data_IF_041184470277
#
_entry.id   IF_041184470277
#
_cell.length_a   1.000
_cell.length_b   1.000
_cell.length_c   1.000
_cell.angle_alpha   90.00
_cell.angle_beta   90.00
_cell.angle_gamma   90.00
#
_symmetry.space_group_name_H-M   'P 1'
#
loop_
_entity.id
_entity.type
_entity.pdbx_description
1 polymer ?
#
# COMPACT_ATOMS: atom_id res chain seq x y z
N UNK A 1 -47.44 -21.12 -79.80
CA UNK A 1 -47.03 -20.60 -78.69
C UNK A 1 -45.50 -20.17 -78.21
N UNK A 2 -44.63 -19.37 -78.96
CA UNK A 2 -43.44 -19.44 -78.62
C UNK A 2 -43.32 -18.76 -77.06
N UNK A 3 -42.31 -19.05 -76.11
CA UNK A 3 -41.88 -18.08 -75.17
C UNK A 3 -40.81 -17.18 -75.14
N UNK A 4 -40.58 -15.79 -75.85
CA UNK A 4 -39.74 -15.59 -75.99
C UNK A 4 -38.42 -15.40 -74.62
N UNK A 5 -37.53 -15.88 -74.35
CA UNK A 5 -36.47 -15.89 -73.73
C UNK A 5 -35.89 -14.12 -73.48
N UNK A 6 -35.84 -13.40 -72.95
CA UNK A 6 -35.62 -12.20 -72.70
C UNK A 6 -34.23 -12.24 -71.35
N UNK A 7 -32.52 -12.20 -72.30
CA UNK A 7 -31.34 -12.47 -71.48
C UNK A 7 -31.24 -10.98 -71.25
N UNK A 8 -31.20 -10.39 -70.11
CA UNK A 8 -30.92 -9.54 -69.30
C UNK A 8 -29.48 -8.85 -68.82
N UNK A 9 -28.99 -8.62 -69.82
CA UNK A 9 -26.77 -8.38 -69.71
C UNK A 9 -26.89 -7.42 -68.40
N UNK A 10 -26.63 -7.94 -67.25
CA UNK A 10 -26.56 -7.31 -66.54
C UNK A 10 -24.35 -6.72 -65.95
N UNK A 11 -23.80 -5.73 -66.94
CA UNK A 11 -22.82 -5.97 -66.63
C UNK A 11 -22.22 -3.96 -66.79
N UNK A 12 -23.11 -3.19 -65.83
CA UNK A 12 -22.62 -1.84 -65.66
C UNK A 12 -22.35 -1.28 -64.18
N UNK A 13 -23.02 -2.34 -63.38
CA UNK A 13 -22.89 -1.85 -61.85
C UNK A 13 -21.54 -2.27 -61.00
N UNK A 14 -20.80 -3.01 -61.67
CA UNK A 14 -19.87 -3.52 -60.76
C UNK A 14 -18.37 -2.46 -60.52
N UNK A 15 -17.97 -1.31 -61.90
CA UNK A 15 -17.00 -0.94 -62.64
C UNK A 15 -17.40 0.76 -61.26
N UNK A 16 -19.02 0.68 -61.40
CA UNK A 16 -18.99 1.83 -60.43
C UNK A 16 -18.73 1.88 -58.97
N UNK A 17 -19.60 0.93 -58.47
CA UNK A 17 -19.21 0.82 -57.14
C UNK A 17 -17.91 0.70 -56.55
N UNK A 18 -17.13 0.01 -57.10
CA UNK A 18 -15.64 -0.04 -57.15
C UNK A 18 -14.72 1.58 -57.43
N UNK A 19 -15.20 2.56 -58.00
CA UNK A 19 -15.05 3.40 -58.28
C UNK A 19 -14.94 4.81 -57.29
N UNK A 20 -16.35 4.26 -56.53
CA UNK A 20 -16.87 5.06 -55.47
C UNK A 20 -16.26 4.59 -54.10
N UNK A 21 -15.55 3.72 -54.08
CA UNK A 21 -14.86 2.94 -52.86
C UNK A 21 -13.19 3.50 -53.06
N UNK A 22 -12.73 3.24 -54.00
CA UNK A 22 -11.43 4.28 -54.57
C UNK A 22 -11.53 5.89 -54.12
N UNK A 23 -12.60 6.05 -54.21
CA UNK A 23 -12.32 7.51 -53.99
C UNK A 23 -12.74 8.30 -52.88
N UNK A 24 -13.28 7.45 -51.74
CA UNK A 24 -13.68 7.59 -50.12
C UNK A 24 -12.65 7.47 -49.30
N UNK A 25 -11.23 6.39 -50.11
CA UNK A 25 -9.93 6.55 -49.49
C UNK A 25 -9.10 7.18 -49.79
N UNK A 26 -9.18 8.51 -50.73
CA UNK A 26 -8.43 9.53 -50.78
C UNK A 26 -8.64 10.58 -49.70
N UNK A 27 -9.92 10.61 -49.13
CA UNK A 27 -9.97 11.70 -48.08
C UNK A 27 -9.56 11.18 -46.46
N UNK A 28 -9.44 10.10 -46.46
CA UNK A 28 -8.59 10.02 -44.59
C UNK A 28 -7.07 10.29 -44.89
N UNK A 29 -6.63 11.84 -44.87
CA UNK A 29 -5.38 12.38 -44.56
C UNK A 29 -4.91 12.13 -43.84
N UNK A 30 -3.67 10.92 -43.91
CA UNK A 30 -3.18 10.10 -42.87
C UNK A 30 -1.86 11.06 -42.49
N UNK A 31 -2.49 11.81 -41.47
CA UNK A 31 -1.56 12.40 -40.22
C UNK A 31 -0.19 12.13 -40.31
N UNK A 32 0.65 12.88 -40.80
CA UNK A 32 2.23 12.40 -40.54
C UNK A 32 2.50 11.77 -39.40
N UNK A 33 2.97 10.83 -38.63
CA UNK A 33 3.39 10.24 -37.23
C UNK A 33 3.65 11.32 -36.79
N UNK A 34 3.88 12.05 -35.70
CA UNK A 34 4.65 13.04 -34.33
C UNK A 34 6.08 12.45 -34.34
N UNK A 35 6.65 13.55 -34.24
CA UNK A 35 8.09 13.26 -33.83
C UNK A 35 8.60 11.82 -33.30
N UNK A 36 7.97 11.84 -32.37
CA UNK A 36 7.75 10.82 -31.24
C UNK A 36 7.15 9.70 -31.85
N UNK A 37 6.68 9.57 -32.17
CA UNK A 37 6.21 8.21 -33.25
C UNK A 37 6.87 7.88 -34.18
N UNK A 38 7.48 8.47 -34.77
CA UNK A 38 8.75 8.31 -35.79
C UNK A 38 9.59 7.92 -34.81
N UNK A 39 10.18 8.30 -34.30
CA UNK A 39 11.41 7.78 -33.11
C UNK A 39 11.47 6.81 -32.88
N UNK A 40 9.90 6.15 -32.30
CA UNK A 40 9.55 4.84 -31.55
C UNK A 40 9.52 3.80 -33.01
N UNK A 41 9.23 4.34 -33.91
CA UNK A 41 9.18 3.07 -35.01
C UNK A 41 10.86 3.15 -35.44
N UNK A 42 12.22 3.84 -35.45
CA UNK A 42 13.21 4.23 -35.79
C UNK A 42 14.21 3.67 -34.96
N UNK A 43 14.08 3.83 -33.98
CA UNK A 43 14.79 3.59 -32.98
C UNK A 43 15.14 1.98 -32.11
N UNK A 44 16.00 1.61 -32.06
CA UNK A 44 16.06 -0.34 -31.33
C UNK A 44 15.67 -0.01 -29.64
N UNK A 45 15.38 -1.05 -29.18
CA UNK A 45 14.56 -1.19 -28.15
C UNK A 45 15.78 -0.80 -26.89
N UNK A 46 16.94 -0.94 -27.42
CA UNK A 46 17.86 -0.69 -25.96
C UNK A 46 17.88 0.64 -26.07
N UNK A 47 18.03 1.43 -27.28
CA UNK A 47 17.94 3.05 -27.47
C UNK A 47 16.54 3.87 -26.95
N UNK A 48 15.26 3.56 -26.84
CA UNK A 48 14.27 3.89 -26.42
C UNK A 48 13.99 3.36 -24.94
N UNK A 49 14.51 2.13 -24.43
CA UNK A 49 14.27 1.92 -22.92
C UNK A 49 15.26 3.11 -22.01
N UNK A 50 16.59 3.71 -22.52
CA UNK A 50 17.95 4.09 -22.15
C UNK A 50 17.05 5.52 -22.01
N UNK A 51 16.40 5.99 -23.25
CA UNK A 51 16.03 7.25 -22.98
C UNK A 51 14.32 7.44 -22.20
N UNK A 52 13.67 6.28 -22.45
CA UNK A 52 12.66 6.47 -21.62
C UNK A 52 13.06 6.42 -20.11
N UNK A 53 14.09 5.84 -19.71
CA UNK A 53 14.61 5.90 -18.29
C UNK A 53 15.35 7.21 -17.70
N UNK A 54 16.12 7.72 -19.00
CA UNK A 54 16.32 8.95 -18.40
C UNK A 54 15.76 9.89 -18.16
N UNK A 55 14.40 10.31 -19.19
CA UNK A 55 13.48 10.72 -18.60
C UNK A 55 12.76 10.59 -17.15
N UNK A 56 12.59 9.55 -16.93
CA UNK A 56 12.33 9.68 -15.67
C UNK A 56 13.32 10.11 -14.66
N UNK A 57 14.22 9.89 -14.57
CA UNK A 57 15.24 10.31 -13.48
C UNK A 57 14.84 11.84 -13.68
N UNK A 58 15.25 12.57 -15.03
CA UNK A 58 14.78 13.82 -14.81
C UNK A 58 13.20 14.31 -14.59
N UNK A 59 12.40 13.63 -13.76
CA UNK A 59 11.65 13.70 -13.16
C UNK A 59 10.41 13.94 -14.60
N UNK A 60 10.69 13.69 -15.68
CA UNK A 60 9.78 13.91 -17.25
C UNK A 60 8.63 12.74 -17.39
N UNK A 61 8.14 12.25 -16.24
CA UNK A 61 7.19 10.91 -15.90
C UNK A 61 6.78 10.66 -17.55
N UNK A 62 5.83 11.52 -17.55
CA UNK A 62 4.68 11.46 -18.96
C UNK A 62 5.85 11.16 -20.32
N UNK A 63 6.70 11.84 -20.10
CA UNK A 63 7.64 11.41 -21.70
C UNK A 63 8.34 10.35 -21.15
N UNK A 64 9.06 9.96 -20.38
CA UNK A 64 9.58 8.81 -20.16
C UNK A 64 8.48 7.54 -20.17
N UNK A 65 7.34 7.37 -19.96
CA UNK A 65 6.11 6.39 -20.19
C UNK A 65 6.27 6.32 -21.63
N UNK A 66 6.03 7.11 -22.29
CA UNK A 66 6.23 7.04 -24.04
C UNK A 66 7.03 5.43 -23.87
N UNK A 67 7.99 6.23 -24.16
CA UNK A 67 9.20 5.70 -24.58
C UNK A 67 9.10 3.46 -23.46
N UNK A 68 9.09 3.89 -22.48
CA UNK A 68 9.33 2.40 -21.68
C UNK A 68 7.84 1.29 -21.73
N UNK A 69 6.73 2.60 -22.46
CA UNK A 69 5.55 2.16 -22.52
C UNK A 69 5.29 0.77 -23.79
N UNK A 70 6.07 1.76 -24.70
CA UNK A 70 6.38 1.09 -26.32
C UNK A 70 6.98 0.00 -25.83
N UNK A 71 8.46 -0.07 -25.34
CA UNK A 71 9.22 -0.95 -25.14
C UNK A 71 8.62 -2.19 -24.27
N UNK A 72 8.00 -2.19 -23.48
CA UNK A 72 7.69 -3.19 -22.46
C UNK A 72 5.85 -4.01 -23.22
N UNK A 73 5.11 -3.23 -24.51
CA UNK A 73 4.28 -3.53 -25.25
C UNK A 73 4.55 -4.28 -26.43
N UNK A 74 5.58 -4.21 -27.01
CA UNK A 74 6.33 -4.65 -28.12
C UNK A 74 7.16 -5.40 -28.20
N UNK A 75 7.91 -5.53 -26.97
CA UNK A 75 8.78 -6.69 -26.53
C UNK A 75 8.32 -7.49 -25.37
N UNK A 76 7.19 -7.71 -24.67
CA UNK A 76 6.67 -8.28 -23.52
C UNK A 76 7.53 -9.32 -22.67
N UNK A 77 8.31 -10.17 -23.88
CA UNK A 77 9.29 -11.39 -23.21
C UNK A 77 10.25 -11.08 -23.00
N UNK A 78 10.95 -10.03 -23.42
CA UNK A 78 12.47 -9.03 -23.47
C UNK A 78 12.59 -9.04 -22.43
N UNK A 79 13.79 -9.32 -21.68
CA UNK A 79 14.18 -8.68 -20.09
C UNK A 79 14.13 -7.01 -20.03
N UNK A 80 14.25 -6.31 -21.35
CA UNK A 80 13.90 -5.01 -21.34
C UNK A 80 12.78 -4.98 -21.35
N UNK A 81 11.94 -5.14 -22.20
CA UNK A 81 10.25 -4.92 -22.14
C UNK A 81 10.04 -5.41 -20.24
N UNK A 82 10.54 -6.48 -19.96
CA UNK A 82 9.98 -6.50 -18.53
C UNK A 82 10.44 -5.91 -17.10
N UNK A 83 11.70 -4.85 -17.67
CA UNK A 83 12.39 -3.70 -16.76
C UNK A 83 11.68 -2.35 -16.75
N UNK A 84 11.11 -2.35 -18.57
CA UNK A 84 10.42 -1.05 -18.80
C UNK A 84 9.06 -1.16 -18.15
N UNK A 85 8.18 -2.25 -18.11
CA UNK A 85 7.04 -2.55 -16.99
C UNK A 85 7.36 -1.80 -15.66
N UNK A 86 8.51 -2.30 -14.81
CA UNK A 86 8.87 -1.92 -13.55
C UNK A 86 9.08 -0.49 -13.78
N UNK A 87 9.96 -0.02 -14.38
CA UNK A 87 10.08 1.95 -14.38
C UNK A 87 8.78 2.76 -14.53
N UNK A 88 7.78 1.60 -15.88
CA UNK A 88 6.49 2.81 -15.47
C UNK A 88 5.63 2.79 -14.35
N UNK A 89 5.80 1.60 -13.78
CA UNK A 89 5.30 1.85 -12.35
C UNK A 89 6.07 2.25 -11.70
N UNK A 90 7.45 2.40 -11.48
CA UNK A 90 8.07 3.26 -10.09
C UNK A 90 7.72 4.78 -10.75
N UNK A 91 8.04 5.05 -12.33
CA UNK A 91 7.54 6.60 -12.60
C UNK A 91 5.83 7.13 -12.34
N UNK A 92 4.83 6.11 -12.01
CA UNK A 92 3.91 6.58 -11.26
C UNK A 92 4.10 6.65 -10.18
N UNK A 93 4.84 5.27 -9.67
CA UNK A 93 5.03 6.21 -7.88
C UNK A 93 5.73 7.12 -7.72
N UNK A 94 6.74 7.61 -8.12
CA UNK A 94 7.91 8.71 -7.91
C UNK A 94 6.64 10.05 -8.64
N UNK A 95 6.00 9.88 -9.07
CA UNK A 95 5.07 10.87 -9.26
C UNK A 95 4.03 11.00 -8.16
N UNK A 96 3.42 10.51 -7.59
CA UNK A 96 3.05 10.36 -6.37
C UNK A 96 1.20 10.95 -6.62
N UNK A 97 0.75 10.86 -5.24
CA UNK A 97 -0.61 11.29 -5.00
C UNK A 97 -1.40 10.05 -5.30
N UNK A 98 -2.87 10.30 -5.25
CA UNK A 98 -3.53 8.98 -5.07
C UNK A 98 -3.90 8.56 -6.64
N UNK A 99 -3.97 9.23 -7.93
CA UNK A 99 -3.59 8.64 -9.01
C UNK A 99 -2.34 7.72 -9.52
N UNK A 100 -1.24 8.69 -8.88
CA UNK A 100 0.05 7.80 -8.84
C UNK A 100 0.00 6.41 -8.82
N UNK A 101 -0.37 6.52 -7.35
CA UNK A 101 -0.26 5.02 -6.31
C UNK A 101 -1.54 4.27 -6.89
N UNK A 102 -2.19 4.66 -7.24
CA UNK A 102 -3.35 4.02 -7.92
C UNK A 102 -2.71 3.51 -9.53
N UNK A 103 -2.69 4.16 -10.06
CA UNK A 103 -1.67 3.69 -11.29
C UNK A 103 -0.50 3.00 -11.49
N UNK A 104 0.55 3.12 -10.16
CA UNK A 104 1.90 2.27 -9.98
C UNK A 104 1.11 0.93 -9.65
N UNK A 105 0.14 0.57 -8.63
CA UNK A 105 -0.52 -0.30 -8.16
C UNK A 105 -0.81 -1.02 -9.29
N UNK A 106 -1.59 -0.34 -10.44
CA UNK A 106 -2.11 -1.18 -11.57
C UNK A 106 -0.65 -2.11 -12.18
N UNK A 107 0.24 -1.71 -12.49
CA UNK A 107 1.39 -1.94 -12.69
C UNK A 107 2.23 -2.58 -12.46
N UNK A 108 2.64 -2.71 -11.26
CA UNK A 108 3.02 -3.78 -10.24
C UNK A 108 2.31 -4.96 -10.50
N UNK A 109 0.90 -5.15 -10.09
CA UNK A 109 0.34 -6.47 -9.95
C UNK A 109 0.30 -6.90 -11.50
N UNK A 110 0.09 -6.05 -12.41
CA UNK A 110 0.77 -6.61 -13.92
C UNK A 110 1.61 -7.15 -13.83
N UNK A 111 3.20 -6.69 -13.55
CA UNK A 111 4.37 -7.33 -13.67
C UNK A 111 4.28 -8.27 -12.77
N UNK A 112 3.72 -8.45 -11.41
CA UNK A 112 3.70 -9.59 -10.79
C UNK A 112 2.73 -11.32 -11.47
N UNK A 113 2.15 -10.31 -11.89
CA UNK A 113 0.82 -11.56 -13.08
C UNK A 113 1.39 -12.29 -14.49
N UNK A 114 2.20 -11.32 -15.01
CA UNK A 114 2.79 -11.67 -15.83
C UNK A 114 3.72 -12.47 -16.11
N UNK A 115 4.75 -12.51 -15.13
CA UNK A 115 6.51 -12.73 -15.24
C UNK A 115 6.41 -13.51 -13.38
N UNK A 116 5.53 -14.43 -13.54
CA UNK A 116 6.00 -15.44 -12.87
C UNK A 116 7.28 -15.72 -12.14
N UNK A 117 8.20 -16.07 -12.85
CA UNK A 117 9.40 -16.48 -12.71
C UNK A 117 10.79 -15.36 -12.70
N UNK A 118 10.48 -14.31 -12.94
CA UNK A 118 11.06 -12.48 -12.78
C UNK A 118 12.20 -12.64 -11.50
N UNK A 119 13.30 -12.16 -11.46
CA UNK A 119 14.02 -11.89 -10.48
C UNK A 119 13.81 -10.61 -9.48
N UNK A 120 12.77 -9.67 -10.01
CA UNK A 120 12.36 -8.44 -9.06
C UNK A 120 11.24 -8.90 -8.37
N UNK A 121 10.58 -9.80 -8.56
CA UNK A 121 8.99 -9.98 -7.88
C UNK A 121 9.08 -9.68 -6.38
N UNK A 122 9.86 -9.94 -5.67
CA UNK A 122 10.17 -9.48 -4.87
C UNK A 122 9.87 -7.90 -4.12
N UNK A 123 10.74 -7.00 -5.04
CA UNK A 123 10.75 -5.71 -5.29
C UNK A 123 9.34 -5.33 -5.72
N UNK A 124 8.79 -6.14 -6.77
CA UNK A 124 7.38 -5.40 -7.46
C UNK A 124 6.53 -5.61 -6.09
N UNK A 125 6.55 -6.45 -5.52
CA UNK A 125 5.79 -6.81 -4.59
C UNK A 125 6.14 -5.88 -3.04
N UNK A 126 6.80 -5.43 -2.86
CA UNK A 126 7.16 -4.57 -1.87
C UNK A 126 6.47 -3.15 -2.30
N UNK A 127 7.20 -2.74 -3.81
CA UNK A 127 6.44 -1.62 -4.12
C UNK A 127 5.09 -1.89 -4.12
N UNK A 128 4.11 -2.83 -4.61
CA UNK A 128 3.05 -2.80 -4.29
C UNK A 128 2.04 -2.30 -3.10
N UNK A 129 2.81 -3.53 -1.97
CA UNK A 129 2.24 -3.19 -0.86
C UNK A 129 2.77 -1.19 -0.48
N UNK A 130 3.83 -0.74 -0.81
CA UNK A 130 3.81 0.45 -0.86
C UNK A 130 3.27 1.64 -1.08
N UNK A 131 2.62 0.72 -2.46
CA UNK A 131 1.16 2.31 -3.22
C UNK A 131 0.33 2.00 -1.85
N UNK A 132 -0.04 1.27 -1.07
CA UNK A 132 -1.46 1.40 -0.20
C UNK A 132 -1.03 1.75 1.07
N UNK A 133 0.72 1.27 1.61
CA UNK A 133 1.51 2.25 2.38
C UNK A 133 1.17 3.78 2.49
N UNK A 134 1.31 4.73 1.33
CA UNK A 134 1.26 5.32 0.93
C UNK A 134 -0.08 6.41 0.81
N UNK A 135 -0.89 5.68 0.92
CA UNK A 135 -2.62 6.11 1.47
C UNK A 135 -2.98 5.81 2.75
N UNK A 136 -2.01 5.25 3.44
CA UNK A 136 -2.86 5.07 5.09
C UNK A 136 -2.83 6.68 5.64
N UNK A 137 -4.36 6.44 5.73
CA UNK A 137 -4.65 7.83 6.88
C UNK A 137 -4.59 7.82 8.54
N UNK A 138 -5.06 8.67 8.84
CA UNK A 138 -4.98 9.02 10.57
C UNK A 138 -5.64 7.61 11.43
N UNK A 139 -5.64 7.23 12.54
CA UNK A 139 -6.76 6.10 12.99
C UNK A 139 -7.75 6.27 12.62
N UNK A 140 -8.23 7.64 13.21
CA UNK A 140 -10.00 7.92 13.40
C UNK A 140 -10.44 8.13 12.19
N UNK A 141 -10.11 7.75 10.92
CA UNK A 141 -10.19 7.67 9.59
C UNK A 141 -10.34 6.13 8.85
N UNK A 142 -10.85 5.60 7.88
CA UNK A 142 -10.75 4.97 7.29
C UNK A 142 -9.67 3.94 7.02
N UNK A 143 -9.60 2.96 7.59
CA UNK A 143 -8.28 1.93 7.38
C UNK A 143 -8.16 0.84 6.33
N UNK A 144 -8.98 1.21 5.22
CA UNK A 144 -9.11 -0.07 4.25
C UNK A 144 -7.70 0.03 3.68
N UNK A 145 -7.21 0.93 3.27
CA UNK A 145 -5.15 1.11 2.80
C UNK A 145 -4.18 0.41 3.66
N UNK A 146 -4.77 0.88 5.29
CA UNK A 146 -4.15 -0.02 6.16
C UNK A 146 -3.68 -1.52 6.19
N UNK A 147 -5.04 -1.94 5.80
CA UNK A 147 -5.16 -3.88 5.52
C UNK A 147 -5.33 -3.92 4.57
N UNK A 148 -4.97 -3.50 3.41
CA UNK A 148 -4.68 -3.77 2.46
C UNK A 148 -2.66 -4.12 1.82
N UNK A 149 -2.72 -2.82 2.49
CA UNK A 149 -0.93 -2.73 2.94
C UNK A 149 -0.25 -4.14 3.53
N UNK A 150 -0.71 -4.23 5.04
CA UNK A 150 -0.74 -5.74 5.73
C UNK A 150 -0.64 -6.51 4.70
N UNK A 151 -1.83 -7.24 4.03
CA UNK A 151 -1.94 -8.13 3.26
C UNK A 151 -1.05 -8.18 2.19
N UNK A 152 -0.60 -7.23 1.37
CA UNK A 152 0.53 -7.12 0.76
C UNK A 152 2.09 -7.53 0.75
N UNK A 153 2.18 -7.27 2.47
CA UNK A 153 3.45 -7.00 3.07
C UNK A 153 3.66 -8.55 3.83
N UNK A 154 2.30 -9.38 3.93
CA UNK A 154 2.46 -10.78 4.55
C UNK A 154 2.70 -11.30 3.46
N UNK A 155 1.70 -10.78 2.29
CA UNK A 155 2.39 -12.18 1.07
C UNK A 155 3.65 -11.81 0.53
N UNK A 156 4.68 -10.49 0.29
CA UNK A 156 5.80 -10.26 0.54
C UNK A 156 6.59 -11.39 1.67
N UNK A 157 6.42 -11.34 2.57
CA UNK A 157 6.92 -11.99 3.97
C UNK A 157 6.99 -13.59 3.50
N UNK A 158 5.72 -14.04 3.17
CA UNK A 158 5.30 -15.33 3.04
C UNK A 158 5.71 -16.03 1.33
N UNK A 159 6.31 -15.14 0.24
CA UNK A 159 6.28 -15.80 -1.24
C UNK A 159 8.02 -15.11 -1.08
N UNK A 160 8.67 -14.63 -0.23
CA UNK A 160 10.20 -13.72 -0.52
C UNK A 160 10.16 -13.90 0.83
N UNK A 161 10.47 -14.85 1.76
CA UNK A 161 10.98 -14.50 3.47
C UNK A 161 12.69 -14.47 3.39
N UNK A 162 13.36 -14.57 2.42
CA UNK A 162 15.31 -14.05 2.05
C UNK A 162 15.30 -13.13 1.76
N UNK A 163 14.10 -12.26 1.00
CA UNK A 163 14.39 -11.09 0.26
C UNK A 163 14.90 -10.16 0.83
N UNK A 164 15.87 -9.05 1.03
CA UNK A 164 16.35 -8.19 1.11
C UNK A 164 15.02 -6.97 2.16
N UNK A 165 13.44 -6.96 1.69
CA UNK A 165 13.10 -5.95 1.70
C UNK A 165 12.12 -6.95 3.10
N UNK A 166 11.83 -8.44 2.88
CA UNK A 166 11.18 -8.93 3.91
C UNK A 166 11.05 -8.05 5.40
N UNK A 167 12.12 -7.94 5.50
CA UNK A 167 12.76 -6.99 6.62
C UNK A 167 12.03 -6.14 7.37
N UNK A 168 11.59 -5.17 6.21
CA UNK A 168 11.61 -3.73 6.20
C UNK A 168 9.93 -4.20 5.97
N UNK A 169 9.39 -5.03 5.61
CA UNK A 169 8.01 -5.44 5.60
C UNK A 169 7.55 -5.75 6.94
N UNK A 170 7.91 -6.76 7.26
CA UNK A 170 7.61 -7.19 8.87
C UNK A 170 7.47 -6.16 9.91
N UNK A 171 8.34 -4.97 9.59
CA UNK A 171 8.06 -3.99 10.38
C UNK A 171 7.19 -3.05 10.05
N UNK A 172 6.64 -2.94 9.33
CA UNK A 172 5.68 -2.53 8.32
C UNK A 172 4.30 -2.85 8.63
N UNK A 173 4.26 -4.16 8.78
CA UNK A 173 3.04 -4.47 9.52
C UNK A 173 3.02 -4.65 10.82
N UNK A 174 3.98 -4.75 11.57
CA UNK A 174 4.03 -4.24 12.68
C UNK A 174 3.72 -2.86 13.27
N UNK A 175 3.80 -1.79 12.64
CA UNK A 175 3.42 -0.24 12.68
C UNK A 175 2.14 -0.33 12.23
N UNK A 176 1.77 -0.83 11.23
CA UNK A 176 0.25 -0.88 10.61
C UNK A 176 -0.47 -1.78 11.30
N UNK A 177 -0.08 -2.55 12.21
CA UNK A 177 -0.81 -3.30 13.25
C UNK A 177 -1.35 -3.09 14.41
N UNK A 178 0.01 -1.69 14.90
CA UNK A 178 -0.41 -0.89 16.03
C UNK A 178 -1.39 0.54 15.81
N UNK A 179 -1.69 0.74 14.36
CA UNK A 179 -2.30 1.47 13.90
C UNK A 179 -3.53 1.31 13.71
N UNK A 180 -4.01 -0.41 13.00
CA UNK A 180 -5.43 -0.61 13.76
C UNK A 180 -5.72 -0.66 14.65
N UNK A 181 -5.11 -1.10 15.67
CA UNK A 181 -5.05 -1.08 16.98
C UNK A 181 -6.27 0.15 18.02
N UNK A 182 -4.99 0.96 17.04
CA UNK A 182 -5.23 2.37 17.67
C UNK A 182 -6.66 3.22 17.03
N UNK A 183 -6.64 2.94 16.06
CA UNK A 183 -8.26 2.93 15.75
C UNK A 183 -9.68 2.34 15.79
N UNK A 184 -9.41 0.65 16.75
CA UNK A 184 -10.14 0.37 17.77
C UNK A 184 -9.93 1.34 19.40
N UNK A 185 -9.08 1.37 19.32
CA UNK A 185 -8.93 2.01 21.11
C UNK A 185 -9.66 3.66 20.50
N UNK A 186 -9.51 4.03 19.71
CA UNK A 186 -10.36 5.57 19.34
C UNK A 186 -11.84 5.33 19.30
N UNK A 187 -12.45 4.17 19.09
CA UNK A 187 -13.67 3.87 18.25
C UNK A 187 -14.55 3.32 19.84
N UNK A 188 -13.64 2.48 20.94
CA UNK A 188 -13.68 2.73 22.36
C UNK A 188 -13.84 3.80 22.91
N UNK A 189 -12.82 4.62 23.47
CA UNK A 189 -13.12 5.57 23.68
C UNK A 189 -14.08 6.79 22.83
N UNK A 190 -14.38 6.88 22.11
CA UNK A 190 -15.98 7.81 21.75
C UNK A 190 -16.66 7.06 22.14
N UNK A 191 -17.07 5.89 22.37
CA UNK A 191 -18.13 5.25 23.35
C UNK A 191 -18.18 5.77 24.87
N UNK A 192 -16.95 5.60 25.29
CA UNK A 192 -16.74 6.23 26.93
C UNK A 192 -17.14 7.65 27.07
N UNK A 193 -16.87 8.76 25.99
CA UNK A 193 -17.18 10.20 25.84
C UNK A 193 -18.58 10.01 25.53
N UNK A 194 -19.71 9.42 24.93
CA UNK A 194 -20.40 9.55 24.82
C UNK A 194 -21.77 8.77 25.97
N UNK A 195 -20.84 8.51 27.08
CA UNK A 195 -22.07 7.79 27.75
C UNK A 195 -22.39 6.31 28.00
N UNK A 196 -21.43 5.65 26.77
CA UNK A 196 -21.38 4.14 26.99
C UNK A 196 -20.61 3.20 27.22
N UNK A 197 -20.50 3.19 28.62
CA UNK A 197 -19.45 2.26 29.16
C UNK A 197 -18.83 0.95 28.90
N UNK A 198 -20.62 0.40 28.27
CA UNK A 198 -20.49 -0.94 28.11
C UNK A 198 -20.18 -1.14 27.25
N UNK A 199 -20.32 -0.56 25.81
CA UNK A 199 -19.30 -0.25 24.50
C UNK A 199 -18.38 -0.18 24.13
N UNK A 200 -18.10 0.84 25.42
CA UNK A 200 -16.38 0.86 25.20
C UNK A 200 -15.57 -0.37 25.99
N UNK A 201 -16.21 -0.29 26.86
CA UNK A 201 -15.59 -2.23 27.31
C UNK A 201 -15.46 -3.08 26.17
N UNK A 202 -16.63 -3.37 25.97
CA UNK A 202 -16.51 -4.24 24.92
C UNK A 202 -15.68 -3.91 23.21
N UNK A 203 -15.26 -2.81 23.37
CA UNK A 203 -14.39 -2.81 22.21
C UNK A 203 -13.09 -2.44 22.95
N UNK A 204 -12.71 -2.27 24.33
CA UNK A 204 -11.25 -2.11 24.53
C UNK A 204 -11.11 -3.96 24.54
N UNK A 205 -11.93 -4.55 25.10
CA UNK A 205 -11.55 -6.02 25.33
C UNK A 205 -11.77 -7.10 24.29
N UNK A 206 -12.48 -6.24 23.08
CA UNK A 206 -11.78 -7.17 21.37
C UNK A 206 -10.14 -6.55 20.93
N UNK A 207 -10.04 -5.29 21.27
CA UNK A 207 -8.91 -4.75 21.14
C UNK A 207 -8.07 -5.35 21.49
N UNK A 208 -8.25 -5.77 22.95
CA UNK A 208 -6.89 -6.41 23.93
C UNK A 208 -7.20 -7.74 23.39
N UNK A 209 -7.54 -9.03 22.85
CA UNK A 209 -7.64 -10.16 22.18
C UNK A 209 -7.42 -10.16 20.65
N UNK A 210 -7.41 -9.37 19.74
CA UNK A 210 -6.69 -9.21 18.55
C UNK A 210 -5.45 -8.50 18.45
N UNK A 211 -5.70 -7.60 19.40
CA UNK A 211 -4.25 -7.22 19.22
C UNK A 211 -3.59 -7.00 20.16
N UNK A 212 -3.04 -8.53 20.72
CA UNK A 212 -2.14 -8.59 22.08
C UNK A 212 -0.66 -8.06 22.09
N UNK A 213 -0.12 -7.71 21.36
CA UNK A 213 1.41 -6.78 20.78
C UNK A 213 1.03 -5.71 20.74
N UNK A 214 -0.15 -4.61 20.97
CA UNK A 214 -0.24 -3.77 20.28
C UNK A 214 0.92 -2.78 22.04
N UNK A 215 1.50 -1.72 21.46
CA UNK A 215 2.33 -0.79 22.08
C UNK A 215 2.14 -0.44 23.05
N UNK A 216 0.14 0.17 23.26
CA UNK A 216 -0.10 0.99 24.14
C UNK A 216 -1.57 0.40 24.98
N UNK A 217 -0.67 -1.19 25.45
CA UNK A 217 -1.85 -1.91 26.02
C UNK A 217 -2.33 -1.08 27.24
N UNK A 218 -0.94 -0.58 28.03
CA UNK A 218 -1.74 -0.03 29.11
C UNK A 218 -2.19 1.10 29.42
N UNK A 219 -2.66 2.10 27.81
CA UNK A 219 -3.83 3.04 28.00
C UNK A 219 -5.28 1.98 27.83
N UNK A 220 -5.02 0.67 27.07
CA UNK A 220 -6.68 -0.21 27.31
C UNK A 220 -7.05 -0.79 28.08
N UNK A 221 -5.94 -1.06 28.91
CA UNK A 221 -6.33 -1.71 30.24
C UNK A 221 -6.80 -1.21 31.37
N UNK A 222 -5.93 1.02 31.46
CA UNK A 222 -6.54 1.57 31.91
C UNK A 222 -7.83 2.21 31.50
N UNK A 223 -8.33 2.30 30.65
CA UNK A 223 -9.26 2.68 30.15
C UNK A 223 -10.86 1.78 30.50
N UNK A 224 -10.29 0.24 30.02
CA UNK A 224 -11.17 -0.36 30.27
C UNK A 224 -11.49 -0.57 31.99
N UNK A 225 -10.62 -0.15 32.79
CA UNK A 225 -10.68 -0.26 34.48
C UNK A 225 -11.86 1.01 34.61
N UNK A 226 -11.42 2.00 33.82
CA UNK A 226 -12.46 3.27 33.96
C UNK A 226 -13.79 3.37 33.19
N UNK A 227 -14.22 2.24 32.27
CA UNK A 227 -15.12 1.94 31.88
C UNK A 227 -16.55 0.80 33.29
N UNK A 228 -15.23 -0.05 33.30
CA UNK A 228 -15.87 -1.05 34.78
C UNK A 228 -16.06 -0.14 35.76
N UNK A 229 -15.77 1.08 36.17
CA UNK A 229 -15.66 1.99 37.46
C UNK A 229 -17.17 2.18 37.15
N UNK A 230 -17.33 3.14 35.75
CA UNK A 230 -18.85 3.82 35.73
C UNK A 230 -20.06 2.73 35.26
N UNK A 231 -19.21 1.51 35.27
CA UNK A 231 -20.56 0.14 35.53
C UNK A 231 -20.89 -0.23 36.97
N UNK A 232 -20.08 0.30 37.79
CA UNK A 232 -20.03 -0.08 39.11
C UNK A 232 -19.72 -1.47 39.62
N UNK A 233 -19.16 -1.72 39.00
CA UNK A 233 -18.22 -3.23 38.68
C UNK A 233 -16.56 -2.82 39.34
N UNK A 234 -16.84 -2.09 40.59
CA UNK A 234 -15.75 -2.00 41.14
C UNK A 234 -14.27 -2.68 41.16
N UNK A 235 -14.76 -4.41 41.86
CA UNK A 235 -13.32 -5.44 42.03
C UNK A 235 -13.31 -5.22 40.88
N UNK A 236 -13.64 -5.66 39.30
CA UNK A 236 -12.78 -5.47 37.88
C UNK A 236 -12.23 -4.72 37.70
N UNK A 237 -12.87 -3.39 38.10
CA UNK A 237 -11.92 -2.29 37.66
C UNK A 237 -10.53 -2.57 38.65
N UNK A 238 -10.32 -2.87 39.39
CA UNK A 238 -9.74 -2.89 40.37
C UNK A 238 -8.24 -3.71 39.74
N UNK A 239 -9.08 -5.29 39.61
CA UNK A 239 -8.01 -6.06 38.43
C UNK A 239 -7.17 -5.29 37.62
N UNK A 240 -8.34 -4.62 36.96
CA UNK A 240 -7.57 -3.91 35.63
C UNK A 240 -6.57 -2.99 35.86
N UNK A 241 -6.89 -2.34 36.88
CA UNK A 241 -5.40 -1.16 37.20
C UNK A 241 -4.68 -1.38 38.25
N UNK A 242 -4.69 -3.32 38.74
CA UNK A 242 -3.63 -3.74 39.31
C UNK A 242 -2.89 -4.25 38.30
N UNK A 243 -3.44 -4.81 36.94
CA UNK A 243 -3.02 -4.94 35.63
C UNK A 243 -2.18 -3.88 35.02
N UNK A 244 -2.42 -3.07 34.81
CA UNK A 244 -1.70 -1.73 34.73
C UNK A 244 -0.22 -1.35 35.68
N UNK A 245 -0.71 -1.51 36.52
CA UNK A 245 0.89 -1.23 37.37
C UNK A 245 1.78 -2.25 37.21
N UNK A 246 1.39 -3.73 37.07
CA UNK A 246 2.18 -4.74 37.19
C UNK A 246 2.89 -5.36 36.01
N UNK A 247 2.52 -4.75 34.93
CA UNK A 247 2.66 -5.14 33.63
C UNK A 247 3.35 -4.43 32.67
N UNK A 248 3.20 -2.60 33.08
CA UNK A 248 3.47 -1.99 32.53
C UNK A 248 3.95 -0.80 33.73
N UNK A 249 4.79 -0.95 34.78
CA UNK A 249 5.04 -0.48 35.80
C UNK A 249 5.40 1.18 35.62
N UNK A 250 6.30 1.51 34.73
CA UNK A 250 6.68 2.80 34.62
C UNK A 250 5.91 3.36 33.50
N UNK A 251 4.81 3.44 33.19
CA UNK A 251 4.01 3.97 32.26
C UNK A 251 3.58 4.87 33.11
N UNK A 252 2.94 6.08 32.35
CA UNK A 252 1.92 7.11 32.40
C UNK A 252 0.40 6.48 32.94
N UNK A 253 0.11 5.54 32.54
CA UNK A 253 -1.25 4.98 32.85
C UNK A 253 -1.02 4.23 34.15
N UNK A 254 0.07 3.38 34.65
CA UNK A 254 0.23 3.06 35.60
C UNK A 254 0.18 4.04 37.12
N UNK A 255 0.97 5.40 36.90
CA UNK A 255 0.78 6.12 37.83
C UNK A 255 -0.67 6.54 37.89
N UNK A 256 -1.28 6.76 36.71
CA UNK A 256 -3.00 6.59 36.74
C UNK A 256 -4.08 6.08 37.85
N UNK A 257 -3.61 4.63 37.37
CA UNK A 257 -3.51 3.76 38.28
C UNK A 257 -3.47 3.56 39.54
N UNK A 258 -2.29 3.64 40.03
CA UNK A 258 -2.20 3.67 40.97
C UNK A 258 -3.15 5.00 42.27
N UNK A 259 -3.01 6.10 41.57
CA UNK A 259 -3.81 7.44 41.98
C UNK A 259 -5.20 7.05 42.10
N UNK A 260 -5.97 5.93 41.28
CA UNK A 260 -7.13 6.01 41.06
C UNK A 260 -7.58 4.54 41.89
N UNK A 261 -6.84 3.95 42.68
CA UNK A 261 -6.54 2.74 43.49
C UNK A 261 -6.40 3.42 45.03
N UNK A 262 -6.23 4.57 45.20
CA UNK A 262 -5.59 5.72 46.13
C UNK A 262 -4.57 4.99 46.98
N UNK A 263 -3.15 4.67 46.24
CA UNK A 263 -2.12 3.96 46.70
C UNK A 263 -1.14 5.51 46.63
N UNK A 264 -0.42 5.56 47.56
CA UNK A 264 0.27 6.61 47.47
C UNK A 264 1.61 6.38 46.56
N UNK A 265 2.20 7.67 46.20
CA UNK A 265 3.56 7.19 45.25
C UNK A 265 4.75 6.25 46.00
N UNK A 266 4.79 5.25 45.23
CA UNK A 266 6.19 4.76 45.72
C UNK A 266 7.08 5.77 46.14
N UNK A 267 8.26 5.58 46.91
CA UNK A 267 9.26 7.06 47.21
C UNK A 267 9.51 6.87 46.20
N UNK A 268 10.33 8.20 45.58
CA UNK A 268 10.96 8.51 44.45
C UNK A 268 12.79 7.80 44.80
N UNK A 269 13.46 6.65 45.35
CA UNK A 269 13.86 5.95 46.20
C UNK A 269 14.60 4.81 46.00
N UNK A 270 14.81 4.05 44.55
CA UNK A 270 15.37 3.02 44.13
C UNK A 270 15.87 3.17 42.78
N UNK A 271 16.96 4.36 42.25
CA UNK A 271 17.66 4.72 41.56
C UNK A 271 18.53 3.57 42.04
N UNK A 272 18.99 1.86 41.53
CA UNK A 272 19.63 1.11 41.81
C UNK A 272 20.97 2.43 41.28
N UNK A 273 21.80 2.44 42.06
CA UNK A 273 23.36 2.87 42.42
C UNK A 273 23.99 1.74 41.77
N UNK A 274 24.32 1.73 40.61
CA UNK A 274 25.07 0.99 39.74
C UNK A 274 26.13 1.27 39.98
N UNK A 275 27.18 0.39 40.26
CA UNK A 275 28.68 0.43 40.97
C UNK A 275 29.51 1.08 39.31
N UNK A 276 30.17 2.59 40.09
CA UNK A 276 30.70 2.96 38.90
C UNK A 276 31.95 1.83 38.63
N UNK A 277 32.69 1.99 37.06
CA UNK A 277 33.78 1.18 37.24
C UNK A 277 34.86 1.82 37.37
N UNK A 278 35.84 0.82 38.55
CA UNK A 278 36.53 1.73 38.70
C UNK A 278 38.21 1.95 37.58
N UNK A 279 38.18 2.89 37.82
CA UNK A 279 39.56 3.60 36.38
C UNK A 279 40.65 2.44 36.81
N UNK A 280 41.30 1.99 35.62
CA UNK A 280 42.99 1.34 35.84
C UNK A 280 44.02 2.39 36.54
N UNK A 281 44.61 1.81 37.39
CA UNK A 281 45.59 2.75 37.72
C UNK A 281 46.77 2.73 36.66
N UNK A 282 47.67 3.67 36.81
CA UNK A 282 48.53 3.78 35.70
C UNK A 282 49.96 3.10 36.27
N UNK A 283 50.69 2.23 35.43
CA UNK A 283 51.90 1.73 35.93
C UNK A 283 52.70 2.21 34.59
#
# INVERSE_FOLDING_TARGET
MKRSKSTMTWTGSKAAALALLLLAAACSGTKKPDAVTQELLSKSKEELFEKGKALVEKKKYDAGRKYLTFVFETYPNDPLGREALLLVADSFFKQGGTTGYTEARFRYRDYLNRYPGASRRDYARYQFALTYDKEIERPDRDQTSTREAIEQYRALIREYPTSGFAGAGRERVRVMTDLLAEHEFSVGFFYMRKGSPSAALARFTDLEQRYPEYGARDKVLFYSARALEKLGRREEADRYYGRVITEFPDSEFARKARDARGEKPAPANAATTSPKPKAPSPN
#
